data_IF_743846043660
#
_entry.id   IF_743846043660
#
_cell.length_a   1.000
_cell.length_b   1.000
_cell.length_c   1.000
_cell.angle_alpha   90.00
_cell.angle_beta   90.00
_cell.angle_gamma   90.00
#
_symmetry.space_group_name_H-M   'P 1'
#
loop_
_entity.id
_entity.type
_entity.pdbx_description
1 polymer ?
#
# COMPACT_ATOMS: atom_id res chain seq x y z
N UNK A 1 18.46 12.81 13.84
CA UNK A 1 17.66 13.67 14.57
C UNK A 1 15.60 12.97 14.16
N UNK A 2 15.25 12.33 15.27
CA UNK A 2 13.58 11.71 15.17
C UNK A 2 13.33 12.46 16.49
N UNK A 3 12.42 13.24 16.00
CA UNK A 3 10.98 14.04 16.97
C UNK A 3 10.13 12.99 16.98
N UNK A 4 9.70 12.77 18.17
CA UNK A 4 8.16 12.29 17.98
C UNK A 4 6.86 13.05 17.50
N UNK A 5 7.30 14.61 17.12
CA UNK A 5 6.43 15.13 16.05
C UNK A 5 6.41 14.79 14.95
N UNK A 6 7.98 14.17 14.38
CA UNK A 6 8.08 14.06 13.46
C UNK A 6 8.22 13.28 12.34
N UNK A 7 8.02 12.10 13.25
CA UNK A 7 7.85 10.92 12.51
C UNK A 7 6.58 10.23 12.26
N UNK A 8 6.50 9.56 11.19
CA UNK A 8 4.81 9.31 11.14
C UNK A 8 4.33 7.97 11.87
N UNK A 9 5.57 7.40 12.43
CA UNK A 9 5.00 6.34 13.71
C UNK A 9 4.71 7.08 14.89
N UNK A 10 4.94 8.32 15.10
CA UNK A 10 4.67 9.02 16.73
C UNK A 10 3.07 9.53 16.36
N UNK A 11 3.20 10.15 14.72
CA UNK A 11 2.33 10.70 14.55
C UNK A 11 0.77 10.28 14.20
N UNK A 12 1.02 8.78 14.81
CA UNK A 12 -0.41 7.85 14.09
C UNK A 12 -0.87 7.47 12.65
N UNK A 13 -0.16 7.91 11.90
CA UNK A 13 -0.35 7.55 10.35
C UNK A 13 1.05 6.56 10.04
N UNK A 14 -0.01 5.35 10.72
CA UNK A 14 0.09 4.27 10.03
C UNK A 14 -0.43 3.97 8.82
N UNK A 15 0.78 3.49 8.18
CA UNK A 15 0.65 3.28 6.58
C UNK A 15 -0.41 1.99 7.09
N UNK A 16 -1.16 1.83 6.71
CA UNK A 16 -2.19 0.32 6.27
C UNK A 16 -1.65 0.48 5.25
N UNK A 17 -1.03 -0.93 5.34
CA UNK A 17 -0.33 -1.72 3.83
C UNK A 17 -1.32 -2.42 3.57
N UNK A 18 -2.65 -2.14 2.83
CA UNK A 18 -3.78 -2.65 2.47
C UNK A 18 -3.27 -3.91 1.62
N UNK A 19 -3.53 -5.02 2.07
CA UNK A 19 -2.77 -6.42 1.59
C UNK A 19 -3.76 -6.84 0.38
N UNK A 20 -4.77 -5.78 0.32
CA UNK A 20 -5.51 -5.97 -1.17
C UNK A 20 -5.09 -5.38 -2.19
N UNK A 21 -4.06 -4.41 -2.21
CA UNK A 21 -3.23 -3.48 -3.04
C UNK A 21 -2.55 -4.50 -4.30
N UNK A 22 -1.66 -5.66 -3.17
CA UNK A 22 -0.74 -6.26 -4.03
C UNK A 22 -1.78 -6.75 -5.39
N UNK A 23 -2.61 -7.47 -5.26
CA UNK A 23 -3.91 -8.77 -5.73
C UNK A 23 -4.46 -7.37 -6.90
N UNK A 24 -4.85 -6.31 -6.28
CA UNK A 24 -5.30 -5.64 -7.32
C UNK A 24 -4.17 -5.25 -8.28
N UNK A 25 -3.16 -4.39 -7.82
CA UNK A 25 -1.96 -4.48 -8.82
C UNK A 25 -1.65 -5.70 -9.66
N UNK A 26 -1.54 -6.72 -9.27
CA UNK A 26 -1.15 -7.96 -10.22
C UNK A 26 -2.52 -8.16 -11.23
N UNK A 27 -3.59 -7.67 -10.56
CA UNK A 27 -5.00 -8.17 -12.08
C UNK A 27 -4.12 -6.80 -12.76
N UNK A 28 -4.49 -5.65 -12.34
CA UNK A 28 -4.50 -4.65 -13.20
C UNK A 28 -3.10 -4.93 -14.38
N UNK A 29 -1.93 -5.73 -14.23
CA UNK A 29 -0.55 -5.79 -14.72
C UNK A 29 -0.92 -7.19 -15.66
N UNK A 30 -1.55 -8.29 -15.22
CA UNK A 30 -2.05 -9.71 -15.60
C UNK A 30 -3.10 -9.95 -16.04
N UNK A 31 -3.85 -9.05 -15.24
CA UNK A 31 -5.43 -9.90 -15.50
C UNK A 31 -6.10 -9.59 -17.39
N UNK A 32 -5.20 -8.40 -17.87
CA UNK A 32 -5.83 -7.93 -19.14
C UNK A 32 -5.92 -9.58 -20.40
N UNK A 33 -5.14 -10.83 -19.58
CA UNK A 33 -5.05 -11.93 -20.75
C UNK A 33 -6.48 -13.32 -20.31
N UNK A 34 -7.47 -12.51 -19.93
CA UNK A 34 -8.51 -13.54 -19.80
C UNK A 34 -9.57 -13.10 -20.23
N UNK A 35 -10.04 -12.36 -21.75
CA UNK A 35 -11.28 -11.76 -22.35
C UNK A 35 -11.34 -13.03 -23.67
N UNK A 36 -12.22 -13.62 -23.58
CA UNK A 36 -12.40 -14.50 -25.10
C UNK A 36 -12.93 -13.34 -25.98
#
# INVERSE_FOLDING_TARGET
>A
EVCSVCHPFYTGKQRILDTGGRVAKFEKRFGASTTN
#
